data_IF_507028170740
#
_entry.id   IF_507028170740
#
_cell.length_a   1.000
_cell.length_b   1.000
_cell.length_c   1.000
_cell.angle_alpha   90.00
_cell.angle_beta   90.00
_cell.angle_gamma   90.00
#
_symmetry.space_group_name_H-M   'P 1'
#
loop_
_entity.id
_entity.type
_entity.pdbx_description
1 polymer ?
#
# COMPACT_ATOMS: atom_id res chain seq x y z
N UNK A 1 -4.43 -6.70 -10.98
CA UNK A 1 -6.03 -6.45 -11.92
C UNK A 1 -6.49 -8.64 -11.22
N UNK A 2 -5.95 -9.11 -11.17
CA UNK A 2 -6.41 -10.65 -10.48
C UNK A 2 -7.19 -10.49 -9.22
N UNK A 3 -6.74 -10.00 -8.02
CA UNK A 3 -8.05 -10.08 -6.90
C UNK A 3 -9.14 -9.35 -7.14
N UNK A 4 -9.10 -7.40 -8.10
CA UNK A 4 -10.39 -7.38 -8.69
C UNK A 4 -11.23 -8.20 -9.30
N UNK A 5 -10.60 -9.05 -10.30
CA UNK A 5 -11.55 -10.25 -10.84
C UNK A 5 -12.02 -11.18 -9.90
N UNK A 6 -11.75 -10.95 -8.25
CA UNK A 6 -11.90 -11.96 -7.87
C UNK A 6 -13.16 -11.75 -6.83
N UNK A 7 -13.18 -10.28 -6.80
CA UNK A 7 -14.36 -9.51 -6.36
C UNK A 7 -15.37 -9.27 -6.81
N UNK A 8 -15.79 -9.36 -8.61
CA UNK A 8 -16.55 -8.87 -9.45
C UNK A 8 -16.21 -7.37 -9.32
N UNK A 9 -15.20 -6.99 -9.37
CA UNK A 9 -14.95 -5.47 -9.48
C UNK A 9 -15.02 -4.60 -10.80
N UNK A 10 -15.99 -5.58 -11.67
CA UNK A 10 -16.68 -4.70 -12.70
C UNK A 10 -17.20 -2.98 -11.75
N UNK A 11 -17.71 -3.21 -10.28
CA UNK A 11 -18.58 -2.16 -9.49
C UNK A 11 -17.67 -1.65 -9.24
N UNK A 12 -16.37 -1.60 -9.18
CA UNK A 12 -15.65 -0.66 -8.40
C UNK A 12 -16.00 0.63 -9.01
N UNK A 13 -16.30 1.63 -8.21
CA UNK A 13 -16.29 3.26 -8.54
C UNK A 13 -14.85 4.11 -9.10
N UNK A 14 -14.77 5.69 -9.42
CA UNK A 14 -13.57 5.98 -9.34
C UNK A 14 -12.72 5.37 -8.01
N UNK A 15 -11.20 5.79 -8.12
CA UNK A 15 -10.66 6.01 -6.82
C UNK A 15 -11.30 7.01 -5.66
N UNK A 16 -11.51 7.14 -4.66
CA UNK A 16 -11.69 8.11 -3.28
C UNK A 16 -10.94 9.33 -3.62
N UNK A 17 -11.00 11.04 -2.96
CA UNK A 17 -10.57 11.97 -3.68
C UNK A 17 -9.08 12.16 -3.32
N UNK A 18 -8.42 11.25 -1.99
CA UNK A 18 -7.02 11.47 -2.04
C UNK A 18 -6.25 10.42 -3.02
N UNK A 19 -6.91 8.96 -2.72
CA UNK A 19 -6.07 8.52 -4.27
C UNK A 19 -6.14 9.07 -5.57
N UNK A 20 -7.11 9.65 -6.19
CA UNK A 20 -7.07 10.30 -7.56
C UNK A 20 -6.06 11.80 -7.31
N UNK A 21 -6.29 12.38 -6.01
CA UNK A 21 -5.55 13.37 -5.69
C UNK A 21 -3.69 13.06 -5.70
N UNK A 22 -3.73 11.89 -5.24
CA UNK A 22 -2.13 11.46 -4.95
C UNK A 22 -1.57 10.78 -6.54
N UNK A 23 -2.49 10.11 -7.53
CA UNK A 23 -2.18 9.42 -8.55
C UNK A 23 -1.76 10.88 -9.26
N UNK A 24 -3.03 11.91 -9.23
CA UNK A 24 -2.40 12.86 -10.06
C UNK A 24 -1.12 13.92 -9.71
N UNK A 25 -0.77 13.90 -8.52
CA UNK A 25 0.55 14.43 -8.33
C UNK A 25 1.66 13.48 -8.47
N UNK A 26 1.75 12.34 -7.95
CA UNK A 26 2.89 11.42 -7.76
C UNK A 26 4.03 11.57 -8.39
N UNK A 27 3.62 12.00 -9.80
CA UNK A 27 5.02 11.93 -10.88
C UNK A 27 6.04 13.02 -11.24
N UNK A 28 5.07 14.68 -9.97
CA UNK A 28 6.07 15.58 -9.98
C UNK A 28 7.07 15.33 -8.51
N UNK A 29 7.23 14.51 -7.36
CA UNK A 29 7.72 13.92 -6.39
C UNK A 29 9.15 13.79 -6.70
N UNK A 30 10.01 13.85 -5.66
CA UNK A 30 11.46 13.88 -5.75
C UNK A 30 11.92 12.44 -5.43
N UNK A 31 12.41 11.77 -5.98
CA UNK A 31 13.12 10.33 -5.87
C UNK A 31 13.45 9.81 -4.57
N UNK A 32 13.57 10.19 -3.56
CA UNK A 32 14.10 10.57 -2.17
C UNK A 32 12.29 10.41 -1.76
N UNK A 33 12.04 11.45 -2.06
CA UNK A 33 10.22 11.43 -1.60
C UNK A 33 9.60 10.10 -1.87
N UNK A 34 9.70 9.80 -2.98
CA UNK A 34 8.97 8.73 -3.95
C UNK A 34 9.56 6.89 -2.49
N UNK A 35 10.58 6.96 -2.72
CA UNK A 35 12.01 6.11 -1.80
C UNK A 35 11.08 5.90 -0.55
N UNK A 36 10.72 6.97 0.42
CA UNK A 36 9.51 7.10 1.60
C UNK A 36 8.54 6.38 1.63
N UNK A 37 7.62 6.95 0.17
CA UNK A 37 6.14 6.06 -0.11
C UNK A 37 6.44 5.10 -0.12
N UNK A 38 7.39 4.58 -0.79
CA UNK A 38 7.48 3.44 -1.06
C UNK A 38 8.22 2.15 -0.08
N UNK A 39 8.65 2.59 1.05
CA UNK A 39 8.79 1.64 2.39
C UNK A 39 7.80 1.92 3.00
N UNK A 40 6.51 2.66 3.03
CA UNK A 40 5.19 2.03 3.95
C UNK A 40 4.47 1.39 2.86
N UNK A 41 4.22 1.29 1.58
CA UNK A 41 3.97 0.32 0.70
C UNK A 41 4.40 -0.93 1.06
N UNK A 42 5.78 -0.97 0.58
CA UNK A 42 6.35 -2.27 0.89
C UNK A 42 6.25 -3.11 2.47
N UNK A 43 6.44 -1.75 3.38
CA UNK A 43 6.32 -2.29 4.69
C UNK A 43 4.79 -2.71 5.02
N UNK A 44 4.15 -2.37 4.63
CA UNK A 44 2.79 -2.37 4.95
C UNK A 44 2.43 -4.00 4.55
N UNK A 45 2.92 -4.97 3.50
CA UNK A 45 2.37 -6.24 3.30
C UNK A 45 3.58 -7.37 4.31
N UNK A 46 4.08 -6.91 5.62
CA UNK A 46 4.10 -7.35 6.76
C UNK A 46 2.92 -8.11 7.22
N UNK A 47 2.22 -6.98 7.58
CA UNK A 47 1.27 -6.58 8.50
C UNK A 47 0.06 -6.91 6.92
N UNK A 48 0.17 -7.32 5.96
CA UNK A 48 -1.27 -7.75 5.20
C UNK A 48 -1.28 -8.96 4.92
N UNK A 49 -0.19 -9.79 5.16
CA UNK A 49 0.07 -11.09 5.34
C UNK A 49 -0.97 -11.53 6.17
N UNK A 50 -1.26 -11.02 7.49
CA UNK A 50 -1.93 -11.65 8.58
C UNK A 50 -3.83 -10.97 8.50
N UNK A 51 -3.74 -9.90 7.54
CA UNK A 51 -5.25 -9.11 7.15
C UNK A 51 -5.27 -10.69 5.97
N UNK A 52 -4.56 -10.76 5.32
CA UNK A 52 -5.25 -11.64 3.79
C UNK A 52 -5.73 -13.12 4.24
N UNK A 53 -4.84 -13.64 5.91
CA UNK A 53 -5.19 -14.96 6.22
C UNK A 53 -6.78 -14.67 7.05
N UNK A 54 -6.82 -13.53 7.29
CA UNK A 54 -8.10 -13.50 8.02
C UNK A 54 -9.29 -13.04 7.28
N UNK A 55 -9.15 -12.39 6.15
CA UNK A 55 -10.17 -12.77 4.74
C UNK A 55 -10.73 -14.31 4.25
N UNK A 56 -8.86 -14.66 4.11
CA UNK A 56 -9.15 -15.87 3.34
C UNK A 56 -9.91 -17.02 4.34
N UNK A 57 -10.02 -17.13 5.17
CA UNK A 57 -10.66 -17.97 6.22
C UNK A 57 -11.76 -17.20 6.82
N UNK A 58 -12.23 -16.08 6.66
CA UNK A 58 -13.80 -15.09 6.43
C UNK A 58 -14.26 -15.60 5.41
N UNK A 59 -14.02 -15.33 4.12
CA UNK A 59 -14.70 -15.70 3.25
C UNK A 59 -14.61 -17.25 2.32
N UNK A 60 -14.15 -17.70 2.80
CA UNK A 60 -14.12 -19.32 2.51
C UNK A 60 -12.93 -19.39 0.88
N UNK A 61 -12.14 -18.56 0.92
CA UNK A 61 -11.47 -18.28 -0.16
C UNK A 61 -9.84 -19.48 0.10
N UNK A 62 -10.08 -20.20 -1.30
CA UNK A 62 -8.77 -21.05 -1.91
C UNK A 62 -7.78 -20.15 -2.54
N UNK A 63 -6.83 -20.80 -1.40
CA UNK A 63 -5.44 -20.10 -2.10
C UNK A 63 -4.98 -18.38 -1.83
N UNK A 64 -4.74 -18.07 -2.42
CA UNK A 64 -4.20 -16.57 -2.95
C UNK A 64 -5.50 -15.86 -3.64
N UNK A 65 -6.00 -16.22 -4.40
CA UNK A 65 -6.72 -15.36 -5.08
C UNK A 65 -7.93 -14.33 -3.75
N UNK A 66 -7.63 -13.22 -4.63
CA UNK A 66 -8.25 -12.19 -4.03
C UNK A 66 -7.50 -11.48 -2.66
N UNK A 67 -6.52 -12.24 -2.50
CA UNK A 67 -5.89 -10.85 -1.69
C UNK A 67 -4.16 -10.99 -1.78
N UNK A 68 -3.71 -11.33 -3.17
CA UNK A 68 -2.24 -11.36 -3.62
C UNK A 68 -1.67 -9.83 -3.25
N UNK A 69 -2.74 -8.59 -3.01
CA UNK A 69 -2.27 -7.62 -3.10
C UNK A 69 -1.70 -7.70 -1.59
N UNK A 70 -2.23 -7.99 -0.59
CA UNK A 70 -2.44 -8.52 0.93
C UNK A 70 -0.81 -9.15 1.23
N UNK A 71 -0.61 -10.27 0.58
CA UNK A 71 0.33 -11.42 0.90
C UNK A 71 1.16 -11.41 -1.06
N UNK A 72 2.03 -10.69 -1.20
CA UNK A 72 2.73 -10.57 -2.13
C UNK A 72 3.67 -11.36 -2.65
N UNK A 73 4.18 -11.86 -1.28
CA UNK A 73 5.61 -12.78 -1.45
C UNK A 73 5.43 -13.69 -0.47
N UNK A 74 3.88 -14.23 -0.09
CA UNK A 74 3.76 -15.21 0.70
C UNK A 74 4.70 -15.76 1.78
N UNK A 75 5.52 -17.11 1.74
CA UNK A 75 6.62 -17.13 2.80
C UNK A 75 7.75 -16.11 2.08
N UNK A 76 7.76 -15.66 0.88
CA UNK A 76 9.26 -15.22 0.91
C UNK A 76 9.13 -13.66 1.73
N UNK A 77 8.20 -13.53 2.46
CA UNK A 77 7.68 -12.07 2.96
C UNK A 77 8.99 -11.02 3.92
N UNK A 78 9.17 -11.96 4.72
CA UNK A 78 10.29 -11.72 5.59
C UNK A 78 11.91 -11.73 4.68
N UNK A 79 12.01 -12.28 4.30
CA UNK A 79 12.96 -12.34 3.14
C UNK A 79 13.15 -11.11 2.19
N UNK A 80 12.09 -10.77 1.38
CA UNK A 80 12.04 -9.45 0.71
C UNK A 80 12.11 -8.21 1.56
N UNK A 81 11.36 -8.32 2.64
CA UNK A 81 11.50 -7.12 3.27
C UNK A 81 12.86 -7.14 3.95
N UNK A 82 13.47 -7.83 4.53
CA UNK A 82 14.75 -7.56 4.60
C UNK A 82 16.08 -7.65 3.53
N UNK A 83 15.75 -7.62 2.82
CA UNK A 83 16.69 -7.24 0.77
C UNK A 83 16.18 -5.62 1.12
N UNK A 84 14.53 -5.17 1.09
CA UNK A 84 14.33 -3.73 0.92
C UNK A 84 14.94 -3.05 1.92
N UNK A 85 14.90 -3.38 3.04
CA UNK A 85 16.20 -2.80 4.06
C UNK A 85 17.35 -2.73 3.55
N UNK A 86 17.87 -3.27 3.06
CA UNK A 86 19.33 -3.52 3.27
C UNK A 86 19.77 -2.60 2.11
N UNK A 87 18.92 -2.93 1.23
CA UNK A 87 19.38 -1.89 -0.10
C UNK A 87 19.05 -0.28 0.18
N UNK A 88 17.56 0.00 1.14
CA UNK A 88 17.85 1.25 1.36
C UNK A 88 19.00 1.53 2.43
N UNK A 89 19.68 0.59 2.96
CA UNK A 89 20.47 1.24 4.35
C UNK A 89 21.90 1.41 3.33
N UNK A 90 22.34 0.99 2.15
CA UNK A 90 23.20 1.05 1.36
C UNK A 90 22.87 2.45 1.15
N UNK A 91 22.31 2.93 0.75
CA UNK A 91 22.24 4.20 -0.11
C UNK A 91 22.90 5.31 0.46
N UNK A 92 24.16 5.74 -0.70
CA UNK A 92 24.23 6.98 0.44
C UNK A 92 23.42 8.65 -0.55
N UNK A 93 22.76 8.91 1.11
CA UNK A 93 21.83 9.71 0.61
C UNK A 93 22.33 11.24 1.72
N UNK A 94 21.71 12.22 0.80
CA UNK A 94 22.38 13.63 1.99
C UNK A 94 21.71 13.74 2.47
N UNK A 95 21.89 14.83 3.65
CA UNK A 95 21.09 14.90 4.70
C UNK A 95 19.31 15.63 4.35
N UNK A 96 19.66 16.18 3.57
CA UNK A 96 18.40 16.51 3.02
C UNK A 96 17.63 15.90 2.51
N UNK A 97 18.23 14.60 1.02
CA UNK A 97 17.63 13.73 0.98
C UNK A 97 17.04 12.52 1.92
N UNK A 98 17.24 12.07 3.19
CA UNK A 98 16.89 11.56 4.06
C UNK A 98 15.82 12.21 5.00
N UNK A 99 15.80 14.01 5.06
CA UNK A 99 14.33 14.22 5.32
C UNK A 99 13.30 13.87 4.62
N UNK A 100 13.83 14.18 2.71
CA UNK A 100 12.69 13.91 1.87
C UNK A 100 11.99 12.65 2.18
N UNK A 101 13.14 11.58 2.74
CA UNK A 101 12.73 10.31 2.60
C UNK A 101 11.75 10.13 3.92
N UNK A 102 12.27 10.37 4.94
CA UNK A 102 11.07 10.31 6.21
C UNK A 102 9.71 11.55 6.24
N UNK A 103 9.80 12.09 5.34
CA UNK A 103 8.67 13.22 5.02
C UNK A 103 7.70 12.48 4.07
N UNK A 104 8.16 11.58 3.03
CA UNK A 104 7.42 11.19 2.03
C UNK A 104 6.96 9.80 2.64
N UNK A 105 7.53 8.82 3.76
CA UNK A 105 6.98 7.98 4.40
C UNK A 105 5.85 8.91 5.33
N UNK A 106 6.07 10.01 6.41
CA UNK A 106 5.12 10.52 6.81
C UNK A 106 3.73 10.87 5.68
N UNK A 107 4.16 11.23 5.13
CA UNK A 107 2.57 11.69 3.77
C UNK A 107 2.24 9.96 3.34
N UNK A 108 2.69 9.53 2.98
CA UNK A 108 2.32 7.87 2.75
C UNK A 108 1.28 7.41 3.92
N UNK A 109 1.48 7.33 4.86
CA UNK A 109 0.45 7.15 6.28
C UNK A 109 -0.37 7.98 6.43
N UNK A 110 -0.39 9.25 5.98
CA UNK A 110 -1.35 10.02 6.49
C UNK A 110 -2.12 10.15 4.97
N UNK A 111 -1.61 9.75 3.80
CA UNK A 111 -2.41 9.50 2.30
C UNK A 111 -3.77 8.14 3.04
N UNK A 112 -2.87 7.06 3.26
CA UNK A 112 -3.56 5.74 3.82
C UNK A 112 -5.11 6.72 4.38
N UNK A 113 -4.74 6.90 5.51
CA UNK A 113 -5.69 7.42 6.71
C UNK A 113 -6.51 8.01 6.04
N UNK A 114 -6.38 8.83 5.72
CA UNK A 114 -7.33 9.90 4.66
C UNK A 114 -8.19 8.92 3.94
N UNK A 115 -7.29 8.29 3.07
CA UNK A 115 -8.13 7.18 2.09
C UNK A 115 -9.16 6.35 2.64
N UNK A 116 -8.71 5.83 3.99
CA UNK A 116 -9.70 5.27 4.90
C UNK A 116 -11.09 6.07 5.49
N UNK A 117 -10.78 6.70 5.89
CA UNK A 117 -12.15 7.67 6.10
C UNK A 117 -12.69 8.28 5.03
N UNK A 118 -11.87 8.64 4.11
CA UNK A 118 -13.21 9.14 2.66
C UNK A 118 -14.16 8.05 2.20
N UNK A 119 -13.18 6.44 2.08
CA UNK A 119 -13.91 5.56 2.15
C UNK A 119 -15.40 4.74 2.94
N UNK A 120 -14.93 5.10 4.38
CA UNK A 120 -16.08 5.05 5.20
C UNK A 120 -17.14 6.16 5.03
N UNK A 121 -16.79 7.32 5.10
CA UNK A 121 -17.70 8.19 4.68
C UNK A 121 -18.67 8.25 3.47
N UNK A 122 -17.69 7.23 1.86
CA UNK A 122 -18.85 7.20 1.35
C UNK A 122 -19.72 5.77 1.47
N UNK A 123 -19.19 4.89 1.80
CA UNK A 123 -19.98 3.79 2.31
C UNK A 123 -21.04 3.95 2.86
N UNK A 124 -20.72 5.02 4.46
CA UNK A 124 -21.58 5.71 5.09
C UNK A 124 -23.25 6.47 3.91
N UNK A 125 -22.83 7.06 2.85
CA UNK A 125 -23.76 7.53 2.17
C UNK A 125 -24.57 6.51 1.21
N UNK A 126 -24.10 5.46 1.11
CA UNK A 126 -25.03 4.69 0.20
C UNK A 126 -26.33 3.83 1.14
N UNK A 127 -27.53 4.26 0.60
CA UNK A 127 -28.49 3.53 1.43
C UNK A 127 -28.81 2.27 1.24
#
# INVERSE_FOLDING_TARGET
MEDLASFDGSQIGPPVGPVAEFAAGVSGKRDAELLGMHYVLEGSTNGGRFIAMAIRKGLGLEGDRGTRYLDPYGDAQKARWGEFCAAMSGLSLEATEREDVIAGAERMFGLIIETFDAMSEEASRTP
#
